data_IF_749103709974
#
_entry.id   IF_749103709974
#
_cell.length_a   1.000
_cell.length_b   1.000
_cell.length_c   1.000
_cell.angle_alpha   90.00
_cell.angle_beta   90.00
_cell.angle_gamma   90.00
#
_symmetry.space_group_name_H-M   'P 1'
#
loop_
_entity.id
_entity.type
_entity.pdbx_description
1 polymer ?
#
# COMPACT_ATOMS: atom_id res chain seq x y z
N UNK A 1 -47.58 11.30 -43.49
CA UNK A 1 -46.60 10.68 -42.33
C UNK A 1 -45.31 10.16 -42.48
N UNK A 2 -44.31 10.48 -42.24
CA UNK A 2 -43.14 10.22 -42.79
C UNK A 2 -42.27 9.52 -41.36
N UNK A 3 -42.00 8.36 -42.12
CA UNK A 3 -41.20 7.28 -41.24
C UNK A 3 -40.47 7.79 -40.82
N UNK A 4 -39.49 7.41 -39.86
CA UNK A 4 -38.00 7.50 -39.20
C UNK A 4 -37.27 7.07 -39.77
N UNK A 5 -36.09 7.73 -40.24
CA UNK A 5 -34.85 7.01 -40.52
C UNK A 5 -33.95 7.07 -39.66
N UNK A 6 -33.78 5.90 -38.87
CA UNK A 6 -32.87 5.42 -37.68
C UNK A 6 -31.15 5.07 -38.58
N UNK A 7 -30.85 6.01 -38.95
CA UNK A 7 -29.11 6.33 -39.44
C UNK A 7 -28.51 6.52 -38.07
N UNK A 8 -27.93 5.24 -37.69
CA UNK A 8 -27.27 5.60 -35.92
C UNK A 8 -25.65 6.11 -36.89
N UNK A 9 -25.07 7.00 -36.35
CA UNK A 9 -23.60 6.83 -37.30
C UNK A 9 -22.68 6.12 -36.85
N UNK A 10 -21.75 5.87 -37.28
CA UNK A 10 -21.10 4.38 -36.94
C UNK A 10 -19.82 5.00 -35.73
N UNK A 11 -19.76 5.88 -35.58
CA UNK A 11 -18.96 7.05 -34.53
C UNK A 11 -20.03 6.62 -32.98
N UNK A 12 -21.07 6.16 -32.80
CA UNK A 12 -21.73 5.78 -31.60
C UNK A 12 -21.60 4.39 -31.37
N UNK A 13 -21.08 3.66 -32.02
CA UNK A 13 -20.29 2.20 -31.27
C UNK A 13 -19.55 2.63 -30.64
N UNK A 14 -19.37 2.35 -29.30
CA UNK A 14 -18.29 2.15 -28.50
C UNK A 14 -17.55 0.66 -28.34
N UNK A 15 -16.75 0.83 -29.67
CA UNK A 15 -15.83 -0.46 -29.90
C UNK A 15 -15.06 -0.16 -28.20
N UNK A 16 -14.97 -1.44 -27.83
CA UNK A 16 -14.49 -1.60 -26.90
C UNK A 16 -12.76 -1.65 -27.04
N UNK A 17 -12.06 -0.41 -26.59
CA UNK A 17 -10.51 -0.39 -26.72
C UNK A 17 -10.07 -2.24 -26.61
N UNK A 18 -9.47 -2.26 -27.80
CA UNK A 18 -8.60 -3.51 -28.39
C UNK A 18 -7.69 -3.84 -26.99
N UNK A 19 -7.72 -4.84 -26.27
CA UNK A 19 -7.19 -4.94 -25.55
C UNK A 19 -5.51 -5.13 -26.37
N UNK A 20 -4.47 -4.81 -25.49
CA UNK A 20 -3.00 -4.57 -26.52
C UNK A 20 -2.76 -6.02 -25.77
N UNK A 21 -2.51 -6.72 -26.95
CA UNK A 21 -2.50 -7.95 -27.54
C UNK A 21 -0.67 -8.00 -26.61
N UNK A 22 0.19 -7.23 -26.99
CA UNK A 22 1.65 -7.12 -26.33
C UNK A 22 1.57 -7.92 -24.57
N UNK A 23 0.33 -7.16 -24.37
CA UNK A 23 0.52 -7.41 -22.93
C UNK A 23 0.02 -9.04 -22.28
N UNK A 24 -1.02 -9.19 -23.08
CA UNK A 24 -1.60 -11.01 -23.12
C UNK A 24 -0.56 -11.48 -23.70
N UNK A 25 0.38 -11.58 -24.90
CA UNK A 25 1.90 -11.65 -25.11
C UNK A 25 3.10 -12.05 -23.82
N UNK A 26 2.40 -11.02 -23.18
CA UNK A 26 4.07 -11.06 -22.37
C UNK A 26 3.67 -11.72 -21.20
N UNK A 27 2.49 -11.30 -20.25
CA UNK A 27 2.14 -12.25 -19.63
C UNK A 27 1.59 -13.76 -20.14
N UNK A 28 1.52 -14.19 -21.02
CA UNK A 28 1.46 -16.05 -21.85
C UNK A 28 3.11 -15.94 -21.63
N UNK A 29 4.04 -15.48 -22.02
CA UNK A 29 5.49 -15.71 -22.29
C UNK A 29 5.90 -15.63 -20.30
N UNK A 30 5.57 -15.02 -19.61
CA UNK A 30 5.50 -14.85 -18.52
C UNK A 30 5.14 -16.41 -17.58
N UNK A 31 3.81 -16.41 -17.59
CA UNK A 31 2.94 -17.69 -17.54
C UNK A 31 3.37 -19.20 -17.92
N UNK A 32 4.22 -19.26 -19.33
CA UNK A 32 4.87 -20.13 -19.34
C UNK A 32 5.95 -20.66 -19.19
N UNK A 33 6.55 -19.34 -19.40
CA UNK A 33 8.27 -19.76 -18.52
C UNK A 33 8.34 -20.22 -16.99
N UNK A 34 7.28 -19.43 -16.01
CA UNK A 34 7.23 -19.23 -14.83
C UNK A 34 5.97 -20.12 -14.17
N UNK A 35 4.86 -20.24 -15.18
CA UNK A 35 3.35 -20.64 -14.51
C UNK A 35 3.36 -22.32 -13.85
N UNK A 36 4.58 -23.08 -14.57
CA UNK A 36 5.14 -24.09 -13.82
C UNK A 36 5.19 -24.84 -12.51
N UNK A 37 5.82 -23.77 -12.20
CA UNK A 37 6.66 -23.94 -10.67
C UNK A 37 5.43 -23.16 -9.61
N UNK A 38 4.40 -22.44 -10.54
CA UNK A 38 3.06 -22.19 -9.34
C UNK A 38 2.04 -23.35 -9.31
N UNK A 39 2.15 -23.86 -10.55
CA UNK A 39 0.87 -24.70 -10.74
C UNK A 39 1.74 -26.42 -9.71
N UNK A 40 2.79 -26.66 -9.60
CA UNK A 40 3.47 -27.28 -8.90
C UNK A 40 3.48 -27.19 -7.45
N UNK A 41 3.71 -25.89 -6.87
CA UNK A 41 3.42 -24.93 -5.44
C UNK A 41 1.88 -25.49 -4.90
N UNK A 42 1.21 -25.06 -5.77
CA UNK A 42 -0.66 -25.43 -5.78
C UNK A 42 -0.68 -26.87 -4.86
N UNK A 43 -0.50 -27.05 -6.14
CA UNK A 43 -0.41 -29.00 -5.99
C UNK A 43 -0.11 -29.53 -4.92
N UNK A 44 1.35 -29.32 -5.00
CA UNK A 44 1.85 -29.45 -3.33
C UNK A 44 1.05 -28.98 -2.02
N UNK A 45 0.12 -27.43 -2.07
CA UNK A 45 -0.04 -27.24 -1.09
C UNK A 45 -1.76 -27.85 -0.65
N UNK A 46 -2.58 -28.54 -2.05
CA UNK A 46 -3.34 -28.90 -1.86
C UNK A 46 -3.40 -30.20 -1.08
N UNK A 47 -2.38 -31.03 -1.52
CA UNK A 47 -1.84 -32.00 -1.35
C UNK A 47 -1.52 -32.18 0.28
N UNK A 48 -0.94 -30.94 0.89
CA UNK A 48 -0.53 -31.08 1.88
C UNK A 48 -1.73 -30.67 2.72
N UNK A 49 -2.85 -29.88 2.16
CA UNK A 49 -3.58 -29.86 3.06
C UNK A 49 -4.93 -31.30 3.28
N UNK A 50 -4.53 -32.03 1.95
CA UNK A 50 -5.21 -33.41 2.14
C UNK A 50 -4.15 -34.23 3.18
N UNK A 51 -3.51 -34.10 3.41
CA UNK A 51 -2.50 -35.26 4.66
C UNK A 51 -2.53 -34.56 5.68
N UNK A 52 -2.90 -33.22 6.23
CA UNK A 52 -3.15 -32.51 7.41
C UNK A 52 -4.30 -32.88 7.96
N UNK A 53 -5.18 -33.22 7.16
CA UNK A 53 -6.49 -33.27 7.09
C UNK A 53 -6.71 -34.78 7.65
N UNK A 54 -6.48 -35.45 7.04
CA UNK A 54 -5.88 -36.71 7.25
C UNK A 54 -5.46 -37.28 8.44
N UNK A 55 -4.00 -36.80 9.00
CA UNK A 55 -3.46 -36.48 10.10
C UNK A 55 -4.26 -36.18 11.31
N UNK A 56 -5.20 -35.11 11.31
CA UNK A 56 -5.79 -34.70 12.20
C UNK A 56 -6.96 -35.69 12.35
N UNK A 57 -7.48 -36.11 11.37
CA UNK A 57 -8.34 -37.10 11.38
C UNK A 57 -7.98 -38.82 12.15
N UNK A 58 -6.89 -38.82 11.86
CA UNK A 58 -6.05 -40.09 12.52
C UNK A 58 -5.64 -39.68 13.78
N UNK A 59 -5.64 -38.54 14.20
CA UNK A 59 -5.23 -38.34 15.55
C UNK A 59 -6.40 -38.13 16.38
N UNK A 60 -7.61 -37.54 15.56
CA UNK A 60 -8.84 -37.95 16.18
C UNK A 60 -9.34 -38.73 16.57
N UNK A 61 -8.97 -39.71 15.77
CA UNK A 61 -9.54 -41.28 16.21
C UNK A 61 -8.91 -42.22 16.54
N UNK A 62 -7.42 -41.78 16.83
CA UNK A 62 -6.14 -42.68 17.87
C UNK A 62 -5.79 -42.46 19.15
N UNK A 63 -6.09 -43.61 19.95
CA UNK A 63 -5.87 -43.70 21.52
C UNK A 63 -4.95 -43.26 21.84
N UNK A 64 -4.41 -42.97 23.03
CA UNK A 64 -3.93 -42.54 23.48
C UNK A 64 -2.10 -42.38 23.07
N UNK A 65 -1.54 -43.99 22.92
CA UNK A 65 -0.83 -44.76 22.80
C UNK A 65 -0.39 -44.75 21.04
N UNK A 66 -1.44 -44.22 20.10
CA UNK A 66 -1.14 -44.31 18.73
C UNK A 66 -0.43 -42.50 18.40
N UNK A 67 -0.45 -41.54 18.93
CA UNK A 67 -0.39 -39.99 19.29
C UNK A 67 1.32 -40.03 19.34
N UNK A 68 1.89 -40.71 19.92
CA UNK A 68 3.33 -41.04 20.38
C UNK A 68 3.86 -41.44 18.60
N UNK A 69 3.21 -42.43 18.30
CA UNK A 69 3.87 -42.25 16.88
C UNK A 69 3.77 -42.10 15.70
N UNK A 70 2.92 -40.86 15.49
CA UNK A 70 2.29 -39.87 14.61
C UNK A 70 3.76 -38.94 14.88
N UNK A 71 3.99 -38.65 16.37
CA UNK A 71 4.94 -37.54 16.91
C UNK A 71 6.17 -38.04 16.12
N UNK A 72 6.49 -39.26 16.45
CA UNK A 72 7.53 -39.66 16.25
C UNK A 72 8.08 -39.88 14.63
N UNK A 73 6.80 -39.95 13.98
CA UNK A 73 6.71 -39.82 12.38
C UNK A 73 6.76 -38.24 11.54
N UNK A 74 6.38 -37.45 12.34
CA UNK A 74 6.88 -35.88 11.84
C UNK A 74 8.01 -35.68 12.56
N UNK A 75 8.83 -35.80 13.44
CA UNK A 75 10.13 -35.73 13.96
C UNK A 75 10.76 -36.17 13.02
N UNK A 76 10.81 -37.40 12.58
CA UNK A 76 11.32 -37.97 11.39
C UNK A 76 11.26 -37.43 9.84
N UNK A 77 10.25 -37.15 9.55
CA UNK A 77 9.99 -36.14 8.55
C UNK A 77 10.75 -35.16 8.64
N UNK A 78 10.64 -34.02 9.74
CA UNK A 78 11.96 -33.16 9.78
C UNK A 78 13.03 -33.68 9.72
N UNK A 79 13.10 -34.37 10.50
CA UNK A 79 15.00 -34.65 10.17
C UNK A 79 15.48 -35.24 8.94
N UNK A 80 14.54 -35.84 8.13
CA UNK A 80 14.58 -35.84 6.61
C UNK A 80 14.23 -35.14 5.68
N UNK A 81 14.17 -34.47 6.40
CA UNK A 81 14.24 -32.71 5.60
C UNK A 81 15.34 -32.01 5.39
N UNK A 82 16.32 -32.63 4.62
CA UNK A 82 17.56 -32.43 3.57
C UNK A 82 17.32 -31.20 2.65
N UNK A 83 15.69 -30.76 2.63
CA UNK A 83 15.33 -29.91 1.29
C UNK A 83 15.21 -28.58 1.66
N UNK A 84 15.73 -28.14 2.70
CA UNK A 84 15.15 -26.45 2.89
C UNK A 84 16.74 -26.04 2.86
N UNK A 85 17.64 -26.41 2.62
CA UNK A 85 19.21 -26.28 2.04
C UNK A 85 18.70 -25.90 0.25
N UNK A 86 17.84 -24.78 0.07
CA UNK A 86 18.27 -23.99 -1.05
C UNK A 86 19.49 -23.07 -0.71
N UNK A 87 20.26 -22.97 -1.75
CA UNK A 87 21.51 -21.76 -1.40
C UNK A 87 20.83 -20.01 -1.03
N UNK A 88 19.79 -20.12 -1.65
CA UNK A 88 18.96 -19.10 -1.36
C UNK A 88 18.29 -18.68 -0.09
N UNK A 89 17.89 -20.10 0.85
CA UNK A 89 17.14 -19.72 1.91
C UNK A 89 18.48 -19.66 3.03
N UNK A 90 19.73 -20.07 2.47
CA UNK A 90 20.54 -19.69 3.43
C UNK A 90 21.21 -18.15 3.30
N UNK A 91 21.31 -17.43 2.00
CA UNK A 91 21.73 -16.53 2.15
C UNK A 91 20.47 -15.36 2.62
N UNK A 92 19.09 -16.18 2.63
CA UNK A 92 18.03 -15.01 3.04
C UNK A 92 18.11 -15.41 4.41
N UNK A 93 18.21 -16.31 5.13
CA UNK A 93 18.60 -16.42 6.29
C UNK A 93 19.34 -15.42 7.00
N UNK A 94 20.49 -15.18 6.51
CA UNK A 94 21.81 -14.50 6.79
C UNK A 94 21.55 -13.34 6.32
N UNK A 95 20.40 -12.92 5.33
CA UNK A 95 20.68 -11.47 5.49
C UNK A 95 19.29 -11.42 5.93
N UNK A 96 18.65 -11.92 6.73
CA UNK A 96 17.23 -11.35 7.70
C UNK A 96 18.13 -11.72 9.27
N UNK A 97 18.84 -12.45 9.53
CA UNK A 97 20.23 -12.74 10.79
C UNK A 97 20.81 -11.61 10.52
N UNK A 98 21.51 -10.78 9.53
CA UNK A 98 21.95 -10.08 9.76
C UNK A 98 21.42 -8.52 10.17
N UNK A 99 20.26 -8.61 9.91
CA UNK A 99 19.27 -7.18 10.06
C UNK A 99 18.47 -8.43 11.13
N UNK A 100 18.46 -8.67 11.97
CA UNK A 100 16.92 -9.21 12.87
C UNK A 100 16.75 -8.42 13.78
N UNK A 101 18.06 -7.69 14.48
CA UNK A 101 17.62 -6.67 15.06
C UNK A 101 16.88 -5.36 15.03
N UNK A 102 17.47 -4.77 13.94
CA UNK A 102 16.63 -3.62 13.47
C UNK A 102 15.28 -3.81 12.68
N UNK A 103 15.31 -4.85 12.08
CA UNK A 103 13.33 -6.08 11.90
C UNK A 103 13.02 -6.31 13.02
N UNK A 104 13.14 -6.60 13.96
CA UNK A 104 12.76 -6.75 15.39
C UNK A 104 11.97 -5.41 15.91
N UNK A 105 13.24 -4.70 15.75
CA UNK A 105 12.24 -3.11 16.51
C UNK A 105 11.43 -2.27 15.36
N UNK A 106 11.82 -2.45 14.35
CA UNK A 106 10.61 -2.16 13.00
C UNK A 106 9.23 -2.73 13.37
N UNK A 107 8.93 -4.12 13.71
CA UNK A 107 8.06 -5.02 13.97
C UNK A 107 6.99 -4.43 15.30
N UNK A 108 8.37 -4.58 16.35
CA UNK A 108 7.64 -4.04 17.61
C UNK A 108 7.02 -2.67 17.38
N UNK A 109 7.72 -1.27 16.48
CA UNK A 109 7.05 -0.68 16.36
C UNK A 109 5.74 -0.60 15.37
N UNK A 110 5.62 -1.58 14.81
CA UNK A 110 4.16 -1.71 13.83
C UNK A 110 2.88 -2.31 15.04
N UNK A 111 3.82 -3.22 15.90
CA UNK A 111 2.63 -4.07 16.82
C UNK A 111 2.38 -2.67 17.95
N UNK A 112 3.21 -1.75 17.71
CA UNK A 112 2.45 -1.06 19.01
C UNK A 112 1.92 -0.15 18.39
N UNK A 113 1.91 0.60 17.25
CA UNK A 113 1.01 1.26 16.36
C UNK A 113 -0.43 0.23 15.62
N UNK A 114 -0.58 -1.27 15.61
CA UNK A 114 -1.31 -2.07 16.28
C UNK A 114 -2.06 -2.43 16.84
N UNK A 115 -1.61 -2.22 18.27
CA UNK A 115 -2.27 -2.00 19.77
C UNK A 115 -2.93 -0.94 20.01
N UNK A 116 -2.19 -0.01 19.56
CA UNK A 116 -2.73 1.58 20.03
C UNK A 116 -4.11 1.50 19.05
N UNK A 117 -4.27 1.08 18.01
CA UNK A 117 -5.55 1.22 16.59
C UNK A 117 -4.65 2.24 15.33
N UNK A 118 -3.81 2.69 15.94
CA UNK A 118 -2.94 3.81 15.09
C UNK A 118 -2.81 3.46 13.21
N UNK A 119 -2.19 2.68 13.83
CA UNK A 119 -1.67 1.49 12.09
C UNK A 119 -2.80 1.74 11.46
N UNK A 120 -4.32 1.51 12.01
CA UNK A 120 -5.36 1.47 11.01
C UNK A 120 -5.71 3.08 10.02
N UNK A 121 -5.57 3.80 10.90
CA UNK A 121 -5.23 5.48 11.08
C UNK A 121 -4.00 6.15 9.76
N UNK A 122 -2.97 5.25 9.96
CA UNK A 122 -2.29 5.31 8.80
C UNK A 122 -2.21 4.88 7.64
N UNK A 123 -3.03 3.73 7.64
CA UNK A 123 -3.37 3.50 6.47
C UNK A 123 -4.43 4.25 5.92
N UNK A 124 -5.41 4.04 6.57
CA UNK A 124 -6.57 5.28 5.85
C UNK A 124 -6.09 6.28 5.64
N UNK A 125 -5.07 7.06 6.27
CA UNK A 125 -4.09 8.56 5.99
C UNK A 125 -3.41 8.41 4.76
N UNK A 126 -2.85 7.06 4.51
CA UNK A 126 -1.90 6.95 3.41
C UNK A 126 -2.30 6.74 2.04
N UNK A 127 -3.83 6.48 2.19
CA UNK A 127 -4.65 5.89 1.32
C UNK A 127 -5.51 7.14 0.29
N UNK A 128 -5.71 8.33 1.19
CA UNK A 128 -6.08 9.55 1.24
C UNK A 128 -4.93 10.38 0.66
N UNK A 129 -4.05 10.38 1.04
CA UNK A 129 -2.59 10.73 0.54
C UNK A 129 -2.13 9.98 -0.77
N UNK A 130 -2.06 8.97 -1.09
CA UNK A 130 -1.68 8.46 -2.28
C UNK A 130 -3.08 8.67 -3.68
N UNK A 131 -4.27 9.04 -3.33
CA UNK A 131 -5.50 9.49 -4.40
C UNK A 131 -5.11 11.23 -4.42
N UNK A 132 -4.41 11.76 -3.86
CA UNK A 132 -3.92 12.60 -3.89
C UNK A 132 -2.82 13.04 -5.18
N UNK A 133 -3.15 13.43 -6.48
CA UNK A 133 -1.86 13.85 -7.30
C UNK A 133 -1.13 14.99 -7.06
N UNK A 134 -0.37 15.11 -5.81
CA UNK A 134 0.62 15.88 -5.02
C UNK A 134 1.89 16.12 -5.75
N UNK A 135 2.40 16.90 -6.09
CA UNK A 135 3.14 17.12 -7.12
C UNK A 135 4.55 17.73 -5.95
N UNK A 136 5.66 17.43 -6.37
CA UNK A 136 7.00 18.07 -5.33
C UNK A 136 6.40 19.23 -5.06
N UNK A 137 6.12 19.95 -6.11
CA UNK A 137 6.05 21.87 -5.57
C UNK A 137 4.90 22.08 -4.50
N UNK A 138 4.04 21.48 -4.52
CA UNK A 138 2.85 21.02 -3.84
C UNK A 138 3.37 20.69 -2.26
N UNK A 139 4.12 19.36 -2.27
CA UNK A 139 4.72 18.92 -1.24
C UNK A 139 5.87 20.05 -0.49
N UNK A 140 6.34 20.69 -1.14
CA UNK A 140 7.59 22.08 -0.68
C UNK A 140 6.67 23.14 -0.38
N UNK A 141 5.61 23.75 -1.26
CA UNK A 141 4.55 24.52 -0.79
C UNK A 141 3.85 24.18 0.99
N UNK A 142 3.51 23.50 1.30
CA UNK A 142 2.74 22.25 2.28
C UNK A 142 4.17 22.49 3.46
N UNK A 143 4.92 22.12 3.07
CA UNK A 143 6.33 22.21 4.69
C UNK A 143 6.60 23.32 4.73
N UNK A 144 6.39 24.91 4.20
CA UNK A 144 6.92 25.86 4.05
C UNK A 144 5.88 26.62 4.95
N UNK A 145 4.46 25.98 4.77
CA UNK A 145 3.26 26.53 5.77
C UNK A 145 3.18 25.85 7.10
N UNK A 146 3.80 24.26 7.37
CA UNK A 146 3.59 24.17 8.42
C UNK A 146 5.44 24.32 9.49
N UNK A 147 6.52 24.40 8.54
CA UNK A 147 7.47 25.53 9.25
C UNK A 147 6.91 26.64 9.91
N UNK A 148 6.41 27.52 9.13
CA UNK A 148 5.90 28.69 9.11
C UNK A 148 4.21 28.99 10.65
N UNK A 149 3.84 27.50 10.58
CA UNK A 149 2.90 27.01 11.60
C UNK A 149 3.43 26.75 13.43
N UNK A 150 5.02 25.45 12.95
CA UNK A 150 5.68 25.33 14.46
C UNK A 150 6.05 26.85 14.38
N UNK A 151 7.16 27.67 13.62
CA UNK A 151 7.50 28.51 14.49
C UNK A 151 6.42 29.80 14.77
N UNK A 152 5.30 29.93 14.80
CA UNK A 152 4.06 30.80 15.30
C UNK A 152 3.68 30.01 16.48
N UNK A 153 4.01 29.00 16.57
CA UNK A 153 3.91 28.18 18.09
C UNK A 153 4.56 28.57 19.17
N UNK A 154 5.65 28.27 18.84
CA UNK A 154 7.20 28.37 19.51
C UNK A 154 7.58 30.32 20.06
N UNK A 155 7.18 31.18 18.67
CA UNK A 155 7.52 32.25 19.09
C UNK A 155 6.23 33.23 19.10
N UNK A 156 4.88 33.09 18.59
CA UNK A 156 3.66 34.15 19.44
C UNK A 156 3.83 34.87 20.55
N UNK A 157 4.22 35.99 20.36
CA UNK A 157 3.73 36.80 21.43
C UNK A 157 2.07 37.68 21.43
N UNK A 158 1.25 37.84 22.63
CA UNK A 158 0.24 38.86 22.14
C UNK A 158 0.26 39.98 21.29
N UNK A 159 0.13 39.98 20.20
CA UNK A 159 -0.15 41.38 19.61
C UNK A 159 -0.84 42.39 20.10
N UNK A 160 0.33 43.25 20.41
CA UNK A 160 -0.04 44.92 20.67
C UNK A 160 -1.14 45.66 20.36
N UNK A 161 -1.79 46.49 20.69
CA UNK A 161 -2.98 47.16 19.98
C UNK A 161 -2.56 48.18 18.73
N UNK A 162 -1.25 48.38 18.28
CA UNK A 162 -0.68 48.81 17.43
C UNK A 162 0.29 48.30 16.21
N UNK A 163 0.11 46.55 16.88
CA UNK A 163 1.02 45.60 15.92
C UNK A 163 -0.17 45.11 14.85
N UNK A 164 -1.22 45.32 15.12
CA UNK A 164 -2.30 44.81 13.68
C UNK A 164 -1.81 46.28 12.77
N UNK A 165 -1.98 46.79 12.86
CA UNK A 165 -1.42 48.35 12.00
C UNK A 165 -0.47 48.05 11.32
N UNK A 166 0.49 48.26 12.18
CA UNK A 166 1.89 47.69 11.75
C UNK A 166 1.90 46.69 10.22
N UNK A 167 0.87 45.97 10.91
CA UNK A 167 0.61 44.27 9.94
C UNK A 167 0.64 44.01 8.69
N UNK A 168 -0.55 45.43 8.66
CA UNK A 168 -0.65 45.87 6.95
C UNK A 168 0.37 46.45 6.46
N UNK A 169 1.34 47.06 7.30
CA UNK A 169 2.05 47.37 6.22
C UNK A 169 3.64 46.53 6.15
N UNK A 170 3.63 45.65 6.79
CA UNK A 170 4.91 44.74 6.64
C UNK A 170 5.01 44.05 5.30
N UNK A 171 6.36 44.10 4.93
CA UNK A 171 6.07 43.28 3.22
C UNK A 171 6.39 42.03 3.71
N UNK A 172 6.51 41.07 4.52
CA UNK A 172 6.43 39.72 4.27
C UNK A 172 4.77 39.52 4.45
N UNK A 173 3.95 40.01 5.66
CA UNK A 173 2.80 39.70 5.83
C UNK A 173 1.97 40.19 4.07
N UNK A 174 2.60 41.07 3.79
CA UNK A 174 1.78 41.63 1.83
C UNK A 174 1.93 40.74 1.05
N UNK A 175 3.61 39.65 1.68
CA UNK A 175 3.92 38.28 0.22
C UNK A 175 3.01 37.27 0.68
N UNK A 176 2.79 37.39 2.09
CA UNK A 176 2.18 35.48 2.34
C UNK A 176 0.70 35.74 2.01
N UNK A 177 -0.10 37.30 2.25
CA UNK A 177 -0.97 37.79 1.81
C UNK A 177 -1.92 37.41 0.20
N UNK A 178 -0.59 38.28 -0.46
CA UNK A 178 -0.24 38.02 -2.00
C UNK A 178 -0.26 36.46 -2.68
N UNK A 179 0.31 35.22 -1.51
CA UNK A 179 0.29 33.88 -2.09
C UNK A 179 -1.07 32.77 -2.16
N UNK A 180 -1.70 33.69 -0.55
CA UNK A 180 -2.77 33.29 -0.32
C UNK A 180 -3.95 33.47 -1.68
N UNK A 181 -4.39 34.99 -1.89
CA UNK A 181 -4.89 35.41 -2.08
C UNK A 181 -4.56 34.33 -4.12
N UNK A 182 -3.47 33.90 -4.58
CA UNK A 182 -3.17 33.44 -5.65
C UNK A 182 -3.57 32.28 -5.91
N UNK A 183 -3.59 31.52 -4.37
CA UNK A 183 -4.06 30.38 -4.09
C UNK A 183 -6.03 30.07 -4.18
N UNK A 184 -6.54 31.09 -3.75
CA UNK A 184 -7.95 31.44 -3.89
C UNK A 184 -8.38 31.50 -5.79
N UNK A 185 -7.41 32.86 -6.03
CA UNK A 185 -7.96 32.97 -7.16
C UNK A 185 -7.39 31.91 -8.37
N UNK A 186 -6.67 30.84 -8.14
CA UNK A 186 -6.53 29.56 -9.04
C UNK A 186 -7.64 28.48 -7.90
N UNK A 187 -8.38 28.54 -7.19
CA UNK A 187 -9.38 28.08 -6.96
C UNK A 187 -10.58 28.19 -7.64
N UNK A 188 -11.32 29.25 -7.73
CA UNK A 188 -11.94 30.12 -7.92
C UNK A 188 -11.94 30.07 -9.64
N UNK A 189 -10.55 29.85 -10.23
CA UNK A 189 -10.43 29.60 -11.52
C UNK A 189 -11.03 28.37 -12.30
N UNK A 190 -10.89 27.46 -11.43
CA UNK A 190 -11.42 26.21 -11.33
C UNK A 190 -12.70 25.23 -11.73
N UNK A 191 -13.32 26.38 -10.60
CA UNK A 191 -14.81 26.07 -9.73
C UNK A 191 -15.38 27.16 -11.25
N UNK A 192 -14.98 27.58 -12.13
CA UNK A 192 -15.54 28.52 -13.18
C UNK A 192 -15.53 27.47 -14.14
N UNK A 193 -15.05 27.22 -14.85
CA UNK A 193 -14.63 25.87 -16.02
C UNK A 193 -15.35 24.99 -15.25
N UNK A 194 -15.69 24.49 -14.70
CA UNK A 194 -16.73 23.03 -14.28
C UNK A 194 -17.97 22.83 -14.84
N UNK A 195 -18.51 24.71 -14.55
CA UNK A 195 -20.09 25.20 -15.18
C UNK A 195 -20.02 25.18 -16.90
#
# INVERSE_FOLDING_TARGET
>A
MAKPTTDVPDAALNVEPERPQEGEDALRSVLEEYGGDYADAIEYTDELEAVLETAILVIASADDDDVDKVTQSIVTLVEAGDALSTEGTVALAEGVGENSDDLADALDSVLALQQSGDLDELIEMAGVLSALDVDETTVAGLNRVLDAVGEAEEESEPAGPFALVGAMFDADIRAGLGYLLSVLRSQGSRLRSED
#
